data_IF_651824146017
#
_entry.id   IF_651824146017
#
_cell.length_a   1.000
_cell.length_b   1.000
_cell.length_c   1.000
_cell.angle_alpha   90.00
_cell.angle_beta   90.00
_cell.angle_gamma   90.00
#
_symmetry.space_group_name_H-M   'P 1'
#
loop_
_entity.id
_entity.type
_entity.pdbx_description
1 polymer ?
#
# COMPACT_ATOMS: atom_id res chain seq x y z
N UNK A 1 -16.00 -29.44 34.91
CA UNK A 1 -15.22 -29.25 34.77
C UNK A 1 -14.38 -28.20 34.31
N UNK A 2 -13.58 -27.29 34.89
CA UNK A 2 -12.77 -26.21 33.84
C UNK A 2 -11.49 -26.94 33.42
N UNK A 3 -10.76 -27.25 31.79
CA UNK A 3 -10.12 -27.27 31.79
C UNK A 3 -8.98 -26.17 31.16
N UNK A 4 -7.95 -26.00 31.92
CA UNK A 4 -6.86 -24.89 31.45
C UNK A 4 -6.40 -25.33 30.07
N UNK A 5 -6.57 -24.42 29.28
CA UNK A 5 -6.09 -24.74 27.76
C UNK A 5 -4.38 -23.40 27.25
N UNK A 6 -3.59 -23.84 27.96
CA UNK A 6 -2.47 -23.47 27.28
C UNK A 6 -2.26 -23.07 25.91
N UNK A 7 -2.36 -21.56 25.36
CA UNK A 7 -2.31 -21.91 23.57
C UNK A 7 -0.93 -20.99 23.77
N UNK A 8 0.48 -21.66 23.09
CA UNK A 8 1.60 -20.12 22.81
C UNK A 8 1.30 -19.54 21.21
N UNK A 9 1.32 -18.77 21.46
CA UNK A 9 1.48 -17.67 19.88
C UNK A 9 2.65 -17.26 19.70
N UNK A 10 3.31 -17.29 18.34
CA UNK A 10 4.90 -16.60 18.03
C UNK A 10 4.50 -15.79 16.57
N UNK A 11 4.78 -14.38 17.10
CA UNK A 11 4.43 -13.46 16.02
C UNK A 11 5.18 -12.88 15.41
N UNK A 12 5.46 -13.09 14.42
CA UNK A 12 6.48 -12.22 13.27
C UNK A 12 6.39 -11.03 12.70
N UNK A 13 7.24 -9.85 12.91
CA UNK A 13 6.88 -8.54 12.37
C UNK A 13 8.39 -7.95 11.67
N UNK A 14 7.87 -7.62 10.41
CA UNK A 14 9.12 -6.87 9.48
C UNK A 14 8.80 -5.46 9.02
N UNK A 15 9.53 -4.41 9.39
CA UNK A 15 9.38 -3.07 8.87
C UNK A 15 9.90 -2.79 7.80
N UNK A 16 9.58 -1.99 6.40
CA UNK A 16 10.33 -1.78 5.86
C UNK A 16 9.76 -0.57 4.91
N UNK A 17 10.35 0.49 4.46
CA UNK A 17 9.79 1.52 4.05
C UNK A 17 9.95 1.80 2.85
N UNK A 18 9.15 2.41 1.80
CA UNK A 18 9.09 2.32 0.52
C UNK A 18 9.38 3.93 0.31
N UNK A 19 9.46 4.45 -0.99
CA UNK A 19 9.22 5.77 -1.37
C UNK A 19 7.82 5.77 -2.02
N UNK A 20 7.50 6.80 -2.60
CA UNK A 20 6.29 7.47 -3.34
C UNK A 20 6.21 6.34 -4.85
N UNK A 21 6.70 6.26 -5.20
CA UNK A 21 6.86 5.58 -6.53
C UNK A 21 6.52 3.97 -6.50
N UNK A 22 7.30 3.50 -5.80
CA UNK A 22 7.16 2.34 -4.72
C UNK A 22 5.46 1.89 -4.78
N UNK A 23 5.23 2.96 -3.64
CA UNK A 23 4.09 3.16 -3.10
C UNK A 23 2.63 3.16 -4.55
N UNK A 24 3.06 4.06 -4.98
CA UNK A 24 2.45 3.73 -6.26
C UNK A 24 2.16 2.59 -7.08
N UNK A 25 2.93 2.03 -7.32
CA UNK A 25 3.24 0.64 -7.75
C UNK A 25 2.52 -0.25 -6.91
N UNK A 26 2.29 -0.46 -5.54
CA UNK A 26 2.16 -1.33 -4.70
C UNK A 26 0.66 -0.95 -4.68
N UNK A 27 -0.47 -0.01 -4.52
CA UNK A 27 -1.51 0.43 -4.83
C UNK A 27 -1.79 -0.11 -6.34
N UNK A 28 -1.74 0.33 -7.17
CA UNK A 28 -1.61 -0.08 -8.68
C UNK A 28 -1.74 -1.52 -8.98
N UNK A 29 -1.08 -2.30 -8.20
CA UNK A 29 -1.20 -3.80 -8.17
C UNK A 29 -2.01 -4.23 -7.51
N UNK A 30 -2.29 -3.75 -6.29
CA UNK A 30 -3.53 -4.39 -4.95
C UNK A 30 -4.91 -3.65 -6.02
N UNK A 31 -5.13 -2.37 -6.75
CA UNK A 31 -6.18 -2.40 -7.29
C UNK A 31 -6.76 -3.34 -8.10
N UNK A 32 -6.28 -4.34 -8.88
CA UNK A 32 -6.48 -5.45 -9.79
C UNK A 32 -7.53 -6.10 -8.88
N UNK A 33 -7.47 -6.26 -7.29
CA UNK A 33 -8.28 -6.95 -6.47
C UNK A 33 -7.56 -8.30 -6.47
N UNK A 34 -7.56 -8.75 -4.80
CA UNK A 34 -6.95 -10.19 -4.66
C UNK A 34 -7.06 -11.27 -5.65
N UNK A 35 -8.52 -11.38 -5.88
CA UNK A 35 -8.90 -12.69 -7.06
C UNK A 35 -8.23 -12.74 -8.44
N UNK A 36 -8.97 -11.25 -8.84
CA UNK A 36 -8.10 -11.19 -10.28
C UNK A 36 -6.38 -11.70 -9.98
N UNK A 37 -6.45 -10.65 -9.33
CA UNK A 37 -4.33 -10.82 -9.74
C UNK A 37 -4.14 -12.78 -9.30
N UNK A 38 -4.64 -12.88 -8.16
CA UNK A 38 -4.18 -14.29 -8.26
C UNK A 38 -4.21 -15.66 -8.93
N UNK A 39 -5.79 -15.03 -9.92
CA UNK A 39 -6.04 -15.77 -10.80
C UNK A 39 -5.18 -15.91 -12.24
N UNK A 40 -5.04 -14.44 -12.28
CA UNK A 40 -3.89 -13.67 -13.34
C UNK A 40 -2.86 -14.62 -12.99
N UNK A 41 -2.15 -14.64 -11.87
CA UNK A 41 -0.66 -14.95 -11.71
C UNK A 41 -0.56 -16.44 -12.09
N UNK A 42 -1.70 -17.44 -11.44
CA UNK A 42 -1.88 -18.64 -11.05
C UNK A 42 -1.95 -19.36 -12.91
N UNK A 43 -2.45 -18.77 -13.85
CA UNK A 43 -3.31 -18.75 -15.32
C UNK A 43 -1.11 -18.97 -16.10
N UNK A 44 -0.51 -17.99 -15.73
CA UNK A 44 0.32 -17.71 -16.24
C UNK A 44 1.78 -18.16 -15.82
N UNK A 45 2.40 -18.13 -14.12
CA UNK A 45 2.80 -18.89 -13.66
C UNK A 45 3.04 -19.85 -12.95
N UNK A 46 1.94 -20.39 -12.86
CA UNK A 46 1.64 -21.56 -12.45
C UNK A 46 1.37 -21.43 -10.52
N UNK A 47 0.62 -22.46 -10.24
CA UNK A 47 0.78 -22.66 -9.01
C UNK A 47 2.11 -23.11 -7.81
N UNK A 48 2.87 -23.26 -8.50
CA UNK A 48 3.75 -23.96 -7.38
C UNK A 48 4.01 -23.00 -6.06
N UNK A 49 4.68 -21.67 -6.75
CA UNK A 49 4.83 -21.06 -5.67
C UNK A 49 4.15 -20.65 -4.71
N UNK A 50 2.93 -19.60 -5.60
CA UNK A 50 2.04 -19.03 -4.42
C UNK A 50 0.80 -20.08 -3.66
N UNK A 51 0.21 -21.18 -3.94
CA UNK A 51 -0.47 -21.97 -3.39
C UNK A 51 -0.57 -22.09 -1.72
N UNK A 52 0.52 -22.07 -1.52
CA UNK A 52 0.66 -22.45 0.32
C UNK A 52 0.34 -21.01 0.89
N UNK A 53 0.49 -19.83 0.55
CA UNK A 53 0.64 -18.40 0.73
C UNK A 53 -0.23 -17.26 0.12
N UNK A 54 -1.36 -17.90 -0.58
CA UNK A 54 -2.35 -17.52 -1.28
C UNK A 54 -3.01 -16.50 -0.28
N UNK A 55 -3.29 -17.02 0.93
CA UNK A 55 -4.26 -16.47 2.25
C UNK A 55 -3.57 -15.10 2.70
N UNK A 56 -2.14 -15.31 2.53
CA UNK A 56 -1.06 -14.40 2.57
C UNK A 56 -1.28 -13.18 2.06
N UNK A 57 -1.27 -13.64 0.85
CA UNK A 57 -1.20 -12.63 -0.33
C UNK A 57 -2.42 -12.26 -0.32
N UNK A 58 -3.42 -12.85 -0.08
CA UNK A 58 -4.44 -11.74 -0.25
C UNK A 58 -5.06 -10.80 0.95
N UNK A 59 -4.38 -11.28 2.00
CA UNK A 59 -4.55 -10.47 3.39
C UNK A 59 -3.60 -9.36 2.87
N UNK A 60 -2.70 -9.24 2.14
CA UNK A 60 -1.45 -8.16 2.03
C UNK A 60 -1.80 -7.18 0.53
N UNK A 61 -2.44 -8.00 -0.45
CA UNK A 61 -3.23 -6.82 -1.15
C UNK A 61 -4.31 -5.69 -0.61
N UNK A 62 -4.90 -6.81 0.12
CA UNK A 62 -6.20 -5.89 1.41
C UNK A 62 -5.46 -4.98 2.06
N UNK A 63 -4.65 -4.66 2.89
CA UNK A 63 -3.80 -4.64 3.84
C UNK A 63 -2.72 -3.05 3.31
N UNK A 64 -2.49 -3.41 1.78
CA UNK A 64 -2.20 -2.23 0.90
C UNK A 64 -3.01 -1.09 0.70
N UNK A 65 -4.39 -1.59 0.19
CA UNK A 65 -5.65 -0.55 -0.21
C UNK A 65 -5.77 0.12 1.13
N UNK A 66 -6.35 -0.47 2.73
CA UNK A 66 -6.28 0.09 3.27
C UNK A 66 -5.17 1.48 4.09
N UNK A 67 -3.65 1.24 3.70
CA UNK A 67 -2.62 2.07 4.36
C UNK A 67 -2.02 2.99 3.15
N UNK A 68 -1.39 2.44 2.20
CA UNK A 68 -0.93 3.17 1.12
C UNK A 68 -2.24 3.98 0.14
N UNK A 69 -3.27 3.93 0.10
CA UNK A 69 -4.15 4.71 -0.79
C UNK A 69 -4.22 5.77 0.33
N UNK A 70 -4.76 6.05 1.60
CA UNK A 70 -4.46 6.80 2.03
C UNK A 70 -3.55 7.46 2.55
N UNK A 71 -2.28 7.33 2.35
CA UNK A 71 -0.57 7.62 2.74
C UNK A 71 -0.59 8.71 0.98
N UNK A 72 -0.88 7.57 -0.10
CA UNK A 72 -0.93 8.57 -1.56
C UNK A 72 -1.42 9.52 -1.31
N UNK A 73 -2.87 10.22 -1.07
CA UNK A 73 -3.76 11.22 -0.69
C UNK A 73 -3.55 12.10 0.14
N UNK A 74 -2.61 11.91 0.94
CA UNK A 74 -1.77 12.59 1.62
C UNK A 74 -0.97 13.24 1.01
N UNK A 75 -0.41 12.19 0.51
CA UNK A 75 1.00 12.84 -0.35
C UNK A 75 0.72 13.59 -1.86
N UNK A 76 -0.42 13.49 -2.18
CA UNK A 76 -1.12 14.43 -3.55
C UNK A 76 -1.83 15.68 -2.55
N UNK A 77 -2.12 15.77 -1.78
CA UNK A 77 -2.59 17.01 -1.31
C UNK A 77 -1.12 17.43 -0.30
N UNK A 78 -0.30 17.00 -0.14
CA UNK A 78 0.75 18.40 0.56
C UNK A 78 1.61 18.33 -1.02
N UNK A 79 1.91 17.94 -1.99
CA UNK A 79 2.18 18.30 -2.83
C UNK A 79 1.72 19.75 -3.61
N UNK A 80 0.14 19.84 -2.98
CA UNK A 80 -0.89 20.54 -4.32
C UNK A 80 -0.35 21.86 -3.14
N UNK A 81 -0.03 21.64 -1.88
CA UNK A 81 -0.29 22.75 -1.13
C UNK A 81 1.12 23.65 -1.17
N UNK A 82 2.16 22.41 -1.55
CA UNK A 82 3.71 23.32 -2.05
C UNK A 82 3.25 23.90 -3.40
N UNK A 83 2.88 23.35 -3.77
CA UNK A 83 2.40 24.34 -5.54
C UNK A 83 1.54 25.37 -5.29
N UNK A 84 0.79 25.38 -4.80
CA UNK A 84 0.17 26.77 -4.29
C UNK A 84 0.71 27.55 -3.72
N UNK A 85 1.64 27.47 -2.38
CA UNK A 85 2.57 28.34 -2.23
C UNK A 85 4.09 28.55 -3.06
N UNK A 86 4.37 28.36 -3.58
CA UNK A 86 5.50 28.54 -4.60
C UNK A 86 4.40 29.54 -5.89
N UNK A 87 3.45 29.16 -5.97
CA UNK A 87 2.56 30.17 -7.25
C UNK A 87 2.19 32.26 -6.09
N UNK A 88 1.86 31.61 -5.03
CA UNK A 88 1.41 32.94 -4.17
C UNK A 88 2.89 33.42 -3.93
N UNK A 89 4.19 33.05 -3.75
CA UNK A 89 5.39 33.77 -4.07
C UNK A 89 6.19 34.26 -4.89
N UNK A 90 5.39 33.78 -6.21
CA UNK A 90 5.86 34.08 -7.40
C UNK A 90 4.62 35.69 -8.28
N UNK A 91 3.74 35.26 -7.46
CA UNK A 91 2.86 36.66 -7.72
C UNK A 91 2.76 37.75 -6.57
N UNK A 92 3.44 37.30 -5.35
CA UNK A 92 3.97 38.53 -4.92
C UNK A 92 4.63 39.44 -4.98
N UNK A 93 5.58 38.36 -5.66
CA UNK A 93 7.16 39.34 -6.28
C UNK A 93 7.10 40.10 -7.65
N UNK A 94 6.42 39.58 -8.49
CA UNK A 94 5.67 40.13 -9.75
C UNK A 94 4.74 41.04 -9.45
N UNK A 95 4.18 41.77 -8.31
CA UNK A 95 3.33 43.01 -7.90
C UNK A 95 4.26 43.67 -7.34
N UNK A 96 5.48 43.79 -6.95
CA UNK A 96 6.53 44.49 -6.32
C UNK A 96 7.63 45.37 -7.58
N UNK A 97 7.65 44.88 -8.71
CA UNK A 97 8.66 45.30 -9.58
C UNK A 97 7.72 45.79 -10.58
#
# INVERSE_FOLDING_TARGET
MAQICVKATLDVKATFTIDEEEARALDALAGYGEDAFIKAFYDVLGKAYMKNHEDGLRRFLGSIRNVVNPALALADQAKNLVKQDQLLKQEKFNVTN
#
